data_IF_780965579037
#
_entry.id   IF_780965579037
#
_cell.length_a   1.000
_cell.length_b   1.000
_cell.length_c   1.000
_cell.angle_alpha   90.00
_cell.angle_beta   90.00
_cell.angle_gamma   90.00
#
_symmetry.space_group_name_H-M   'P 1'
#
loop_
_entity.id
_entity.type
_entity.pdbx_description
1 polymer ?
#
# COMPACT_ATOMS: atom_id res chain seq x y z
N UNK A 1 10.53 -12.61 3.44
CA UNK A 1 10.48 -11.64 2.61
C UNK A 1 9.57 -10.15 3.45
N UNK A 2 10.77 -9.13 3.95
CA UNK A 2 9.96 -8.54 4.51
C UNK A 2 9.17 -7.48 3.63
N UNK A 3 7.81 -7.60 3.46
CA UNK A 3 6.96 -7.56 2.46
C UNK A 3 6.52 -5.56 2.74
N UNK A 4 6.75 -5.86 3.82
CA UNK A 4 5.42 -4.10 4.66
C UNK A 4 6.93 -3.24 3.79
N UNK A 5 8.37 -3.33 4.35
CA UNK A 5 9.62 -2.48 3.67
C UNK A 5 9.40 -2.70 2.06
N UNK A 6 9.25 -3.56 1.32
CA UNK A 6 9.01 -3.86 -0.10
C UNK A 6 8.16 -2.81 -0.57
N UNK A 7 6.79 -3.16 -0.27
CA UNK A 7 5.67 -2.75 -0.13
C UNK A 7 6.01 -0.57 -0.22
N UNK A 8 6.49 -0.41 0.70
CA UNK A 8 6.56 0.88 1.23
C UNK A 8 7.69 1.66 -0.34
N UNK A 9 8.87 0.90 -0.27
CA UNK A 9 9.93 1.03 -1.05
C UNK A 9 8.91 1.56 -2.78
N UNK A 10 8.70 0.42 -3.04
CA UNK A 10 7.49 0.35 -4.30
C UNK A 10 6.29 1.41 -4.32
N UNK A 11 6.33 1.86 -3.22
CA UNK A 11 4.79 2.88 -3.49
C UNK A 11 5.78 3.98 -3.54
N UNK A 12 6.45 4.35 -2.80
CA UNK A 12 7.06 5.63 -3.04
C UNK A 12 8.07 5.78 -4.00
N UNK A 13 8.93 4.75 -4.60
CA UNK A 13 9.22 4.96 -5.85
C UNK A 13 7.96 5.44 -7.43
N UNK A 14 6.57 5.11 -6.54
CA UNK A 14 5.48 5.46 -7.71
C UNK A 14 4.51 6.63 -7.32
N UNK A 15 5.24 7.71 -6.27
CA UNK A 15 5.00 8.99 -5.58
C UNK A 15 3.51 9.12 -4.70
N UNK A 16 3.95 7.61 -4.16
CA UNK A 16 2.84 7.19 -2.78
C UNK A 16 4.00 7.11 -1.64
N UNK A 17 4.76 8.26 -1.30
CA UNK A 17 5.76 7.97 -0.10
C UNK A 17 4.91 7.28 1.36
N UNK A 18 5.31 6.54 2.13
CA UNK A 18 4.62 5.61 3.78
C UNK A 18 4.95 7.53 4.13
N UNK A 19 3.09 7.48 4.68
CA UNK A 19 3.01 8.27 5.91
C UNK A 19 3.38 8.12 7.23
N UNK A 20 4.25 8.55 8.05
CA UNK A 20 5.07 8.05 9.19
C UNK A 20 6.63 8.65 8.93
N UNK A 21 6.84 8.21 9.86
CA UNK A 21 8.36 7.67 10.39
C UNK A 21 8.93 6.26 9.19
N UNK A 22 9.81 6.50 8.47
CA UNK A 22 10.76 5.64 7.90
C UNK A 22 11.93 5.11 8.65
N UNK A 23 11.95 5.37 10.35
CA UNK A 23 12.58 4.86 10.83
C UNK A 23 12.54 3.12 11.21
N UNK A 24 13.11 2.49 10.61
CA UNK A 24 12.70 0.76 10.93
C UNK A 24 12.44 0.31 12.26
N UNK A 25 13.74 1.22 13.38
CA UNK A 25 13.02 0.67 14.66
C UNK A 25 11.79 1.04 15.63
N UNK A 26 11.13 1.81 14.25
CA UNK A 26 9.70 2.49 14.83
C UNK A 26 8.88 2.23 13.78
N UNK A 27 9.19 1.48 12.63
CA UNK A 27 8.49 1.37 11.30
C UNK A 27 7.18 -0.01 11.70
N UNK A 28 6.16 0.43 12.10
CA UNK A 28 4.60 -1.12 11.99
C UNK A 28 5.34 -1.60 10.71
N UNK A 29 4.89 -3.05 11.11
CA UNK A 29 4.31 -3.82 9.59
C UNK A 29 3.00 -3.10 8.81
N UNK A 30 2.44 -2.06 8.96
CA UNK A 30 1.56 -1.35 8.25
C UNK A 30 1.99 -0.27 7.57
N UNK A 31 1.73 0.08 6.47
CA UNK A 31 2.34 0.62 5.20
C UNK A 31 0.93 1.52 4.68
N UNK A 32 1.32 2.84 5.21
CA UNK A 32 0.17 3.94 5.12
C UNK A 32 0.59 4.70 4.21
N UNK A 33 -0.19 5.30 3.41
CA UNK A 33 -0.26 6.44 2.53
C UNK A 33 -0.99 7.58 2.05
N UNK A 34 -0.85 8.55 1.71
CA UNK A 34 -1.84 9.98 1.25
C UNK A 34 -2.08 10.01 -0.28
N UNK A 35 -2.85 8.67 -1.18
CA UNK A 35 -2.45 9.12 -2.55
C UNK A 35 -3.95 10.48 -2.51
N UNK A 36 -3.83 11.21 -3.51
CA UNK A 36 -4.86 12.53 -4.18
C UNK A 36 -6.19 12.17 -3.84
N UNK A 37 -6.48 10.77 -4.65
CA UNK A 37 -7.82 10.07 -4.55
C UNK A 37 -7.97 8.75 -4.02
N UNK A 38 -7.87 8.97 -2.49
CA UNK A 38 -7.89 7.89 -1.85
C UNK A 38 -9.18 7.18 -1.79
N UNK A 39 -10.20 7.12 -1.73
CA UNK A 39 -11.64 6.97 -1.06
C UNK A 39 -11.59 5.84 -3.08
N UNK A 40 -11.29 6.92 -4.73
CA UNK A 40 -11.01 5.93 -6.06
C UNK A 40 -10.25 4.93 -5.72
N UNK A 41 -9.27 5.20 -5.37
CA UNK A 41 -8.00 3.92 -5.36
C UNK A 41 -8.35 2.97 -4.59
N UNK A 42 -9.06 3.41 -3.33
CA UNK A 42 -9.36 2.16 -2.61
C UNK A 42 -10.88 0.97 -3.48
N UNK A 43 -11.39 1.83 -4.03
CA UNK A 43 -12.65 0.98 -4.78
C UNK A 43 -11.83 -0.10 -5.67
N UNK A 44 -10.93 1.22 -6.42
CA UNK A 44 -10.18 0.38 -7.72
C UNK A 44 -9.79 -0.92 -7.29
N UNK A 45 -9.32 -1.06 -5.92
CA UNK A 45 -7.72 -1.92 -5.09
C UNK A 45 -9.23 -3.16 -5.10
N UNK A 46 -10.39 -2.61 -4.24
CA UNK A 46 -11.37 -3.37 -3.92
C UNK A 46 -11.91 -4.29 -5.03
N UNK A 47 -11.82 -3.64 -5.97
CA UNK A 47 -12.37 -4.45 -7.08
C UNK A 47 -11.69 -5.16 -7.84
N UNK A 48 -10.14 -5.18 -7.43
CA UNK A 48 -9.34 -5.96 -7.84
C UNK A 48 -8.93 -7.18 -6.91
N UNK A 49 -9.88 -7.31 -5.83
CA UNK A 49 -9.91 -8.05 -4.63
C UNK A 49 -8.41 -7.83 -3.65
N UNK A 50 -7.71 -7.00 -4.08
CA UNK A 50 -6.85 -6.21 -2.96
C UNK A 50 -7.45 -5.38 -1.39
N UNK A 51 -7.24 -6.03 -0.08
CA UNK A 51 -8.17 -5.64 0.96
C UNK A 51 -6.85 -4.75 1.59
N UNK A 52 -7.47 -3.32 2.13
CA UNK A 52 -6.62 -2.28 2.74
C UNK A 52 -8.24 -1.76 3.75
N UNK A 53 -7.72 -0.38 4.42
CA UNK A 53 -8.52 0.23 4.85
C UNK A 53 -8.27 1.50 4.58
N UNK A 54 -9.28 2.71 4.17
CA UNK A 54 -9.40 3.98 3.91
C UNK A 54 -10.04 4.67 5.60
N UNK A 55 -8.42 5.42 5.46
CA UNK A 55 -9.39 6.08 7.22
C UNK A 55 -8.31 7.70 7.53
N UNK A 56 -9.10 8.43 7.65
CA UNK A 56 -8.62 10.05 7.30
C UNK A 56 -7.61 10.45 6.25
N UNK A 57 -8.23 9.98 4.72
CA UNK A 57 -7.82 10.08 3.38
C UNK A 57 -7.14 9.30 3.36
N UNK A 58 -6.02 8.89 4.28
CA UNK A 58 -5.02 7.79 4.19
C UNK A 58 -5.37 6.56 3.75
N UNK A 59 -4.94 5.47 2.67
CA UNK A 59 -4.81 3.99 2.46
C UNK A 59 -3.62 3.55 3.52
N UNK A 60 -4.18 2.22 3.88
CA UNK A 60 -3.30 1.52 4.73
C UNK A 60 -3.43 0.33 3.99
N UNK A 61 -2.44 -0.55 3.69
CA UNK A 61 -2.27 -1.87 3.88
C UNK A 61 -1.26 -2.31 5.16
N UNK A 62 -2.13 -3.50 5.36
CA UNK A 62 -1.21 -4.43 6.47
C UNK A 62 -1.17 -5.65 6.06
N UNK A 63 0.40 -5.86 5.57
CA UNK A 63 0.52 -7.26 5.37
C UNK A 63 0.90 -7.93 6.61
N UNK A 64 0.35 -9.14 6.29
CA UNK A 64 0.54 -10.18 7.11
C UNK A 64 0.91 -11.49 6.70
N UNK A 65 1.41 -12.39 7.88
CA UNK A 65 1.94 -14.01 7.44
C UNK A 65 1.29 -14.76 6.63
N UNK A 66 -0.22 -14.18 6.11
CA UNK A 66 -1.08 -14.67 5.35
C UNK A 66 -0.42 -14.18 3.71
N UNK A 67 0.41 -13.13 3.81
CA UNK A 67 0.92 -12.70 2.69
C UNK A 67 2.12 -12.93 1.86
N UNK A 68 2.46 -13.02 0.40
CA UNK A 68 3.59 -13.46 0.00
C UNK A 68 3.53 -12.52 -0.87
N UNK A 69 4.95 -12.82 -2.10
CA UNK A 69 5.27 -11.90 -2.94
C UNK A 69 4.20 -11.65 -4.29
N UNK A 70 3.30 -12.55 -4.48
CA UNK A 70 2.55 -12.39 -5.45
C UNK A 70 1.46 -11.58 -5.38
N UNK A 71 0.71 -11.53 -3.75
CA UNK A 71 -0.02 -10.58 -2.76
C UNK A 71 0.58 -9.39 -3.22
N UNK A 72 2.22 -8.82 -3.23
CA UNK A 72 2.86 -7.67 -3.75
C UNK A 72 2.54 -7.33 -4.83
N UNK A 73 2.66 -8.29 -6.10
CA UNK A 73 3.14 -7.93 -7.24
C UNK A 73 1.06 -7.78 -7.68
N UNK A 74 0.79 -8.05 -7.12
CA UNK A 74 -0.84 -8.05 -7.48
C UNK A 74 -1.61 -6.71 -6.93
N UNK A 75 -0.98 -5.86 -5.67
CA UNK A 75 -0.97 -4.49 -4.67
C UNK A 75 -0.45 -3.75 -5.83
N UNK A 76 1.18 -3.83 -6.38
CA UNK A 76 1.43 -3.26 -7.31
C UNK A 76 1.31 -2.78 -8.47
N UNK A 77 0.53 -4.34 -9.36
CA UNK A 77 -0.38 -3.96 -10.46
C UNK A 77 -1.23 -3.24 -10.56
N UNK A 78 -2.24 -3.38 -9.88
CA UNK A 78 -3.45 -2.54 -9.55
C UNK A 78 -3.33 -1.31 -9.06
N UNK A 79 -2.35 -0.95 -8.49
CA UNK A 79 -1.98 0.87 -8.17
C UNK A 79 -1.44 1.29 -9.60
N UNK A 80 -0.40 0.52 -10.51
CA UNK A 80 0.23 0.83 -12.18
C UNK A 80 -1.05 0.87 -12.81
N UNK A 81 -1.75 -0.27 -12.83
CA UNK A 81 -3.11 -0.02 -13.79
C UNK A 81 -4.48 1.17 -13.14
N UNK A 82 -4.05 2.18 -12.09
CA UNK A 82 -5.01 3.28 -11.85
C UNK A 82 -4.24 4.35 -12.19
N UNK A 83 -4.74 4.54 -13.89
CA UNK A 83 -4.30 5.54 -14.39
C UNK A 83 -5.19 6.54 -13.68
N UNK A 84 -4.61 7.67 -13.58
CA UNK A 84 -4.77 9.29 -13.29
C UNK A 84 -3.56 10.39 -13.48
#
# INVERSE_FOLDING_TARGET
LDLSTTLADELAARGLARYGTDDSAHASGIVTVEPEHPEELFDHLKRRGVTGAVRNRKLRFAPTYYNDSSDLDAVLAAIDAFER
#
